data_IF_659925881889
#
_entry.id   IF_659925881889
#
_cell.length_a   1.000
_cell.length_b   1.000
_cell.length_c   1.000
_cell.angle_alpha   90.00
_cell.angle_beta   90.00
_cell.angle_gamma   90.00
#
_symmetry.space_group_name_H-M   'P 1'
#
loop_
_entity.id
_entity.type
_entity.pdbx_description
1 polymer ?
#
# COMPACT_ATOMS: atom_id res chain seq x y z
N UNK A 1 13.56 -4.82 -22.58
CA UNK A 1 12.60 -3.84 -22.54
C UNK A 1 12.93 -3.17 -21.26
N UNK A 2 12.57 -1.62 -21.03
CA UNK A 2 12.56 -0.37 -19.69
C UNK A 2 11.58 -0.34 -19.63
N UNK A 3 11.45 -0.37 -18.19
CA UNK A 3 10.45 0.30 -17.33
C UNK A 3 10.81 1.23 -16.32
N UNK A 4 9.87 2.72 -17.23
CA UNK A 4 10.24 3.58 -16.19
C UNK A 4 9.62 3.75 -14.72
N UNK A 5 10.19 4.07 -13.81
CA UNK A 5 9.49 3.71 -12.33
C UNK A 5 9.49 5.72 -12.23
N UNK A 6 8.38 5.66 -11.71
CA UNK A 6 7.92 7.20 -11.41
C UNK A 6 8.89 8.22 -12.38
N UNK A 7 7.73 9.39 -13.21
CA UNK A 7 8.20 10.19 -14.10
C UNK A 7 8.48 11.63 -13.37
N UNK A 8 8.21 11.62 -12.26
CA UNK A 8 8.06 12.81 -10.94
C UNK A 8 9.34 13.02 -10.01
N UNK A 9 10.20 12.48 -10.62
CA UNK A 9 11.53 12.34 -9.30
C UNK A 9 12.47 13.94 -9.18
N UNK A 10 12.61 14.14 -10.35
CA UNK A 10 13.15 15.21 -10.72
C UNK A 10 13.07 15.38 -12.37
N UNK A 11 13.27 16.58 -12.55
CA UNK A 11 13.75 17.20 -13.97
C UNK A 11 14.77 16.89 -14.74
N UNK A 12 15.81 16.31 -13.86
CA UNK A 12 17.11 15.51 -13.99
C UNK A 12 17.21 14.93 -14.45
N UNK A 13 16.71 13.60 -13.49
CA UNK A 13 16.69 12.28 -13.52
C UNK A 13 15.94 11.22 -13.42
N UNK A 14 16.01 10.39 -13.84
CA UNK A 14 14.84 9.00 -14.39
C UNK A 14 15.21 7.77 -13.32
N UNK A 15 14.46 7.15 -12.93
CA UNK A 15 14.78 5.43 -12.64
C UNK A 15 13.87 4.65 -13.66
N UNK A 16 15.24 3.58 -13.94
CA UNK A 16 14.15 2.77 -14.62
C UNK A 16 14.95 1.29 -14.14
N UNK A 17 14.07 0.18 -15.09
CA UNK A 17 14.72 -1.61 -14.46
C UNK A 17 14.56 -2.08 -15.54
N UNK A 18 16.13 -2.59 -16.12
CA UNK A 18 16.38 -3.59 -16.63
C UNK A 18 15.46 -5.14 -16.74
N UNK A 19 15.09 -5.99 -17.31
CA UNK A 19 14.71 -7.09 -17.21
C UNK A 19 16.19 -8.46 -17.74
N UNK A 20 15.86 -9.36 -16.96
CA UNK A 20 16.89 -10.67 -17.43
C UNK A 20 16.65 -11.42 -18.53
N UNK A 21 16.67 -12.43 -19.19
CA UNK A 21 16.79 -13.51 -20.19
C UNK A 21 15.16 -13.55 -19.99
N UNK A 22 14.66 -14.07 -18.86
CA UNK A 22 13.06 -14.78 -18.59
C UNK A 22 12.44 -13.73 -18.14
N UNK A 23 12.79 -12.28 -18.27
CA UNK A 23 11.68 -10.79 -18.75
C UNK A 23 11.42 -10.78 -17.12
N UNK A 24 12.40 -11.00 -16.35
CA UNK A 24 11.94 -10.71 -14.63
C UNK A 24 12.56 -9.79 -14.78
N UNK A 25 11.84 -8.27 -13.96
CA UNK A 25 13.30 -7.24 -13.39
C UNK A 25 14.27 -7.62 -12.22
N UNK A 26 15.04 -7.12 -12.72
CA UNK A 26 16.25 -7.68 -11.89
C UNK A 26 17.54 -6.77 -11.50
N UNK A 27 17.41 -5.57 -12.02
CA UNK A 27 18.23 -4.39 -11.92
C UNK A 27 17.78 -2.74 -12.50
N UNK A 28 17.68 -2.73 -10.82
CA UNK A 28 17.48 -0.82 -11.14
C UNK A 28 18.54 0.40 -11.50
N UNK A 29 18.40 1.39 -12.02
CA UNK A 29 19.18 2.23 -13.01
C UNK A 29 18.86 3.62 -12.61
N UNK A 30 19.80 4.36 -11.90
CA UNK A 30 19.53 5.63 -12.89
C UNK A 30 20.14 6.60 -13.41
N UNK A 31 19.40 7.04 -14.53
CA UNK A 31 19.61 8.17 -15.60
C UNK A 31 19.23 9.29 -15.48
N UNK A 32 20.61 9.59 -15.59
CA UNK A 32 20.90 11.26 -15.43
C UNK A 32 20.26 11.88 -17.01
N UNK A 33 18.82 12.69 -17.10
CA UNK A 33 19.05 13.71 -18.50
C UNK A 33 19.91 14.64 -18.77
N UNK A 34 20.19 14.01 -20.68
CA UNK A 34 21.49 14.66 -20.72
C UNK A 34 22.70 13.91 -20.87
N UNK A 35 22.59 12.85 -20.28
CA UNK A 35 23.70 12.00 -20.62
C UNK A 35 24.00 10.49 -20.96
N UNK A 36 24.85 10.20 -21.84
CA UNK A 36 24.91 8.62 -22.32
C UNK A 36 24.30 7.62 -21.58
N UNK A 37 23.39 6.59 -21.92
CA UNK A 37 22.66 5.64 -21.17
C UNK A 37 24.37 4.87 -20.72
N UNK A 38 25.84 4.68 -21.76
CA UNK A 38 26.58 4.40 -21.01
C UNK A 38 27.13 5.01 -19.58
N UNK A 39 26.72 5.99 -19.24
CA UNK A 39 27.27 6.22 -17.80
C UNK A 39 26.03 6.29 -16.39
N UNK A 40 24.75 5.54 -17.09
CA UNK A 40 24.03 5.09 -16.12
C UNK A 40 24.46 4.81 -14.91
N UNK A 41 24.31 4.65 -13.38
CA UNK A 41 24.19 4.25 -12.62
C UNK A 41 23.43 3.03 -11.72
N UNK A 42 24.18 1.94 -11.65
CA UNK A 42 23.07 0.93 -11.04
C UNK A 42 23.29 0.82 -9.52
N UNK A 43 21.97 1.20 -9.11
CA UNK A 43 21.66 1.70 -7.96
C UNK A 43 21.24 -0.11 -6.87
N UNK A 44 20.68 -1.05 -7.66
CA UNK A 44 20.30 -1.89 -7.09
C UNK A 44 20.23 -3.31 -8.34
N UNK A 45 20.58 -4.74 -7.71
CA UNK A 45 20.92 -5.86 -8.60
C UNK A 45 20.35 -6.73 -7.59
N UNK A 46 19.18 -7.38 -8.32
CA UNK A 46 18.93 -9.05 -7.67
C UNK A 46 19.35 -9.97 -8.42
N UNK A 47 20.02 -10.78 -8.14
CA UNK A 47 20.89 -12.24 -8.45
C UNK A 47 19.98 -13.31 -8.04
N UNK A 48 18.90 -13.26 -7.30
CA UNK A 48 18.07 -14.56 -7.00
C UNK A 48 17.16 -14.81 -8.17
N UNK A 49 16.54 -15.56 -8.87
CA UNK A 49 15.52 -15.36 -9.71
C UNK A 49 14.10 -15.73 -9.19
N UNK A 50 14.68 -16.34 -7.86
CA UNK A 50 13.00 -16.56 -7.35
C UNK A 50 12.61 -15.55 -7.09
N UNK A 51 13.60 -14.06 -7.02
CA UNK A 51 12.87 -12.70 -6.24
C UNK A 51 12.50 -11.54 -7.63
N UNK A 52 11.48 -10.70 -7.69
CA UNK A 52 11.11 -9.87 -8.49
C UNK A 52 10.94 -8.52 -7.55
N UNK A 53 12.02 -7.80 -8.61
CA UNK A 53 12.51 -6.22 -7.98
C UNK A 53 11.31 -5.57 -8.67
N UNK A 54 10.75 -4.66 -7.82
CA UNK A 54 9.79 -3.09 -8.07
C UNK A 54 10.90 -2.40 -7.47
N UNK A 55 10.51 -0.48 -7.63
CA UNK A 55 11.04 0.15 -6.89
C UNK A 55 9.52 1.58 -7.37
N UNK A 56 9.32 2.29 -5.87
CA UNK A 56 8.18 3.50 -6.25
C UNK A 56 8.93 4.53 -4.80
N UNK A 57 8.58 5.56 -4.96
CA UNK A 57 8.46 6.61 -4.31
C UNK A 57 7.26 6.94 -3.35
N UNK A 58 8.03 6.69 -1.64
CA UNK A 58 6.74 7.20 -0.88
C UNK A 58 5.54 8.19 -1.07
N UNK A 59 4.69 8.20 -0.78
CA UNK A 59 4.01 9.36 -0.98
C UNK A 59 4.15 10.24 -0.42
N UNK A 60 5.00 10.84 0.44
CA UNK A 60 5.75 11.79 1.14
C UNK A 60 6.65 12.65 0.56
N UNK A 61 7.47 11.69 -0.77
CA UNK A 61 8.20 11.86 -1.65
C UNK A 61 9.77 11.82 -1.14
N UNK A 62 9.72 11.42 0.01
CA UNK A 62 11.23 11.70 1.08
C UNK A 62 11.90 10.10 0.96
N UNK A 63 11.31 8.87 0.17
CA UNK A 63 12.25 7.83 0.26
C UNK A 63 11.99 7.26 -1.29
N UNK A 64 13.32 6.83 -1.93
CA UNK A 64 12.53 5.88 -2.71
C UNK A 64 13.07 4.17 -2.21
N UNK A 65 11.80 3.66 -2.32
CA UNK A 65 11.57 1.87 -1.76
C UNK A 65 11.96 1.19 -3.23
N UNK A 66 13.33 0.50 -2.68
CA UNK A 66 13.16 -0.78 -3.71
C UNK A 66 12.54 -2.26 -3.41
N UNK A 67 11.73 -2.45 -3.74
CA UNK A 67 11.01 -4.35 -2.70
C UNK A 67 11.52 -4.80 -4.14
N UNK A 68 11.70 -5.89 -3.03
CA UNK A 68 12.29 -7.50 -3.68
C UNK A 68 11.11 -8.42 -2.85
N UNK A 69 10.63 -9.09 -4.46
CA UNK A 69 9.45 -9.95 -3.40
C UNK A 69 9.50 -11.55 -3.89
N UNK A 70 8.97 -12.52 -3.64
CA UNK A 70 8.48 -13.40 -3.71
C UNK A 70 7.12 -13.73 -3.53
N UNK A 71 6.35 -14.84 -4.02
CA UNK A 71 4.90 -15.09 -3.62
C UNK A 71 4.82 -15.32 -1.86
N UNK A 72 6.03 -15.11 -1.06
CA UNK A 72 5.49 -15.61 0.35
C UNK A 72 7.06 -14.84 1.05
N UNK A 73 7.58 -14.24 0.52
CA UNK A 73 9.06 -13.70 1.05
C UNK A 73 8.90 -12.15 0.27
N UNK A 74 9.41 -10.99 1.25
CA UNK A 74 9.37 -9.92 0.83
C UNK A 74 11.65 -9.04 1.77
N UNK A 75 12.11 -8.15 0.81
CA UNK A 75 13.17 -7.59 1.44
C UNK A 75 12.87 -6.37 0.39
N UNK A 76 13.03 -4.90 1.65
CA UNK A 76 12.99 -3.68 1.48
C UNK A 76 13.87 -2.66 1.30
N UNK A 77 14.65 -1.97 1.01
CA UNK A 77 15.34 -0.99 0.96
C UNK A 77 15.27 0.68 0.81
N UNK A 78 15.36 1.74 1.83
CA UNK A 78 15.58 3.03 1.04
C UNK A 78 16.51 3.31 0.85
N UNK A 79 16.38 4.43 -0.20
CA UNK A 79 17.15 5.69 -0.21
C UNK A 79 16.65 6.81 0.04
N UNK A 80 17.33 8.04 0.69
CA UNK A 80 17.12 9.07 0.77
C UNK A 80 16.92 10.13 -0.21
N UNK A 81 16.03 10.50 -1.02
CA UNK A 81 15.55 11.43 -1.66
C UNK A 81 16.18 12.84 -1.98
N UNK A 82 16.54 13.15 -0.46
CA UNK A 82 17.19 14.67 0.16
C UNK A 82 18.49 14.29 -0.16
N UNK A 83 19.61 13.16 0.19
CA UNK A 83 20.85 12.25 0.09
C UNK A 83 21.16 12.76 -1.54
N UNK A 84 22.63 11.45 -1.39
CA UNK A 84 22.78 11.26 -2.12
C UNK A 84 22.42 9.90 -2.83
N UNK A 85 21.86 10.17 -3.73
CA UNK A 85 20.52 8.74 -5.10
C UNK A 85 22.18 7.29 -5.00
N UNK A 86 23.23 7.63 -4.89
CA UNK A 86 24.36 6.97 -5.27
C UNK A 86 24.81 6.20 -3.91
N UNK A 87 24.05 6.57 -3.44
CA UNK A 87 24.63 5.76 -1.54
C UNK A 87 24.24 4.38 -1.57
N UNK A 88 24.39 3.43 -1.04
CA UNK A 88 24.22 1.73 -0.91
C UNK A 88 22.85 2.45 -0.03
N UNK A 89 21.50 1.73 -0.62
CA UNK A 89 20.21 1.67 -0.46
C UNK A 89 20.81 0.91 1.38
N UNK A 90 19.99 1.30 2.39
CA UNK A 90 19.58 1.16 3.45
C UNK A 90 18.54 -0.18 3.47
N UNK A 91 19.02 -1.51 3.77
CA UNK A 91 18.26 -2.83 4.22
C UNK A 91 16.87 -2.23 5.56
N UNK A 92 15.82 -2.57 5.14
CA UNK A 92 14.99 -2.16 6.07
C UNK A 92 14.70 -3.43 7.17
N UNK A 93 14.14 -4.99 6.34
CA UNK A 93 14.55 -5.65 6.92
C UNK A 93 15.27 -7.11 6.39
N UNK A 94 16.11 -7.51 6.37
CA UNK A 94 16.90 -8.70 6.07
C UNK A 94 15.35 -9.83 5.83
N UNK A 95 15.60 -10.36 4.33
CA UNK A 95 14.40 -11.18 4.56
C UNK A 95 14.80 -12.38 4.79
N UNK A 96 13.30 -13.12 5.03
CA UNK A 96 13.64 -14.59 5.88
C UNK A 96 12.56 -15.14 5.30
N UNK A 97 12.66 -16.40 4.92
CA UNK A 97 11.58 -16.94 4.06
C UNK A 97 10.16 -17.49 4.52
N UNK A 98 8.97 -16.97 4.09
CA UNK A 98 8.08 -17.07 4.46
C UNK A 98 7.38 -15.54 5.00
N UNK A 99 8.21 -14.61 5.12
CA UNK A 99 7.88 -13.45 5.87
C UNK A 99 7.70 -12.73 5.00
N UNK A 100 6.32 -11.96 4.65
CA UNK A 100 6.05 -10.83 3.47
C UNK A 100 5.46 -9.58 4.66
N UNK A 101 6.53 -8.30 4.30
CA UNK A 101 6.03 -7.16 4.55
C UNK A 101 6.42 -6.44 3.19
N UNK A 102 5.49 -5.27 3.75
CA UNK A 102 5.69 -3.72 2.85
C UNK A 102 5.41 -2.67 4.03
N UNK A 103 5.97 -1.63 3.34
CA UNK A 103 6.78 0.00 3.99
C UNK A 103 5.33 1.26 3.27
N UNK A 104 4.95 2.00 4.34
CA UNK A 104 4.91 3.35 3.68
C UNK A 104 5.62 3.93 5.23
N UNK A 105 5.51 5.65 4.80
CA UNK A 105 6.53 6.56 5.16
C UNK A 105 5.52 7.71 5.57
N UNK A 106 5.36 8.24 6.88
CA UNK A 106 5.02 9.23 7.45
C UNK A 106 5.65 10.41 8.08
N UNK A 107 5.57 11.50 8.29
CA UNK A 107 6.13 12.03 9.09
C UNK A 107 5.25 12.39 10.99
N UNK A 108 5.58 11.73 11.97
CA UNK A 108 4.72 12.17 13.13
C UNK A 108 5.48 12.74 14.41
N UNK A 109 4.93 13.63 14.65
CA UNK A 109 5.48 14.82 15.57
C UNK A 109 7.03 15.28 15.43
N UNK A 110 7.20 15.41 13.77
CA UNK A 110 8.42 15.90 13.26
C UNK A 110 9.42 15.31 12.89
N UNK A 111 9.62 13.40 13.32
CA UNK A 111 10.23 12.33 13.00
C UNK A 111 9.63 11.53 11.86
N UNK A 112 10.44 11.29 11.01
CA UNK A 112 10.33 10.35 10.03
C UNK A 112 10.08 9.07 10.36
N UNK A 113 8.93 7.97 10.16
CA UNK A 113 8.45 6.71 10.20
C UNK A 113 8.36 6.19 9.73
N UNK A 114 8.81 4.94 9.68
CA UNK A 114 8.19 4.03 8.58
C UNK A 114 6.87 2.80 8.95
N UNK A 115 6.08 2.99 8.95
CA UNK A 115 4.87 1.61 8.80
C UNK A 115 5.06 0.61 8.15
N UNK A 116 5.38 -0.06 9.07
CA UNK A 116 5.74 -1.73 8.37
C UNK A 116 4.40 -2.73 8.53
N UNK A 117 3.83 -3.53 7.69
CA UNK A 117 2.58 -4.18 7.37
C UNK A 117 3.46 -5.33 7.37
N UNK A 118 3.57 -6.67 8.37
CA UNK A 118 3.86 -7.45 7.97
C UNK A 118 3.34 -8.62 8.50
N UNK A 119 4.08 -10.24 8.36
CA UNK A 119 3.40 -11.28 8.47
C UNK A 119 4.24 -12.47 9.74
N UNK A 120 4.83 -11.59 10.46
CA UNK A 120 6.14 -12.28 10.72
C UNK A 120 5.44 -12.32 12.57
N UNK A 121 5.31 -13.79 12.60
CA UNK A 121 4.53 -14.17 13.49
C UNK A 121 3.04 -14.20 13.90
N UNK A 122 2.61 -13.29 12.70
CA UNK A 122 1.54 -12.63 12.43
C UNK A 122 0.48 -13.20 11.28
N UNK A 123 -0.24 -13.73 11.38
CA UNK A 123 -0.79 -14.91 10.03
C UNK A 123 -1.70 -13.83 9.11
N UNK A 124 -2.45 -13.04 10.40
CA UNK A 124 -3.51 -12.05 9.84
C UNK A 124 -3.45 -10.87 9.42
N UNK A 125 -1.56 -10.48 9.54
CA UNK A 125 -0.77 -9.58 9.65
C UNK A 125 -0.87 -9.03 10.64
N UNK A 126 0.08 -7.63 11.01
CA UNK A 126 0.33 -6.77 12.16
C UNK A 126 0.86 -5.67 11.39
N UNK A 127 0.46 -4.63 12.19
CA UNK A 127 1.10 -3.05 11.67
C UNK A 127 2.01 -2.61 12.76
N UNK A 128 3.35 -2.50 12.63
CA UNK A 128 4.29 -2.13 13.28
C UNK A 128 4.79 -0.32 12.59
N UNK A 129 5.32 0.62 13.47
CA UNK A 129 6.40 1.70 13.41
C UNK A 129 7.55 1.89 13.97
N UNK A 130 8.52 2.31 13.24
CA UNK A 130 9.75 1.92 13.52
C UNK A 130 10.38 3.47 13.12
N UNK A 131 11.42 4.21 13.72
CA UNK A 131 12.55 5.29 13.31
C UNK A 131 12.71 5.12 11.63
N UNK A 132 12.93 5.91 10.89
CA UNK A 132 13.27 5.47 9.68
C UNK A 132 14.89 6.00 9.15
N UNK A 133 15.42 6.26 10.76
CA UNK A 133 17.00 6.13 10.97
C UNK A 133 16.97 5.03 11.18
N UNK A 134 16.69 4.29 12.13
CA UNK A 134 16.96 2.89 12.90
C UNK A 134 15.50 1.87 11.87
N UNK A 135 15.57 1.62 10.91
CA UNK A 135 14.35 0.47 10.68
C UNK A 135 14.43 -1.11 11.37
N UNK A 136 15.35 -1.18 12.39
CA UNK A 136 15.78 -2.52 12.09
C UNK A 136 15.40 -2.50 14.30
N UNK A 137 15.64 -1.02 14.58
CA UNK A 137 15.45 -1.04 15.96
C UNK A 137 14.24 -1.04 16.50
N UNK A 138 13.48 -1.05 17.84
CA UNK A 138 12.92 -1.32 18.65
C UNK A 138 11.46 -1.19 17.72
N UNK A 139 10.53 -1.91 17.54
CA UNK A 139 8.88 -1.92 16.89
C UNK A 139 7.86 -1.31 17.99
N UNK A 140 7.30 0.18 17.84
CA UNK A 140 6.01 0.15 18.27
C UNK A 140 4.69 -0.72 17.20
N UNK A 141 4.14 -1.39 18.24
CA UNK A 141 3.20 -2.04 17.72
C UNK A 141 1.37 -0.73 17.63
N UNK A 142 1.54 -0.75 16.12
CA UNK A 142 0.27 0.38 16.30
C UNK A 142 -1.08 -0.66 16.31
N UNK A 143 -1.00 -1.85 15.34
CA UNK A 143 -2.33 -2.81 14.94
C UNK A 143 -1.42 -3.57 15.48
N UNK A 144 -1.92 -4.55 16.56
CA UNK A 144 -1.18 -5.70 16.73
C UNK A 144 -2.12 -7.37 15.73
N UNK A 145 -1.65 -8.01 15.51
CA UNK A 145 -2.38 -9.23 15.59
C UNK A 145 -3.85 -9.38 15.72
N UNK A 146 -4.83 -10.02 15.01
CA UNK A 146 -5.82 -9.94 15.66
C UNK A 146 -6.56 -11.61 14.55
N UNK A 147 -6.39 -12.67 15.19
CA UNK A 147 -7.45 -13.41 14.08
C UNK A 147 -8.42 -13.63 13.95
N UNK A 148 -8.52 -13.26 12.49
CA UNK A 148 -9.77 -13.73 12.07
C UNK A 148 -10.26 -11.86 11.33
N UNK A 149 -8.78 -10.82 11.86
CA UNK A 149 -8.76 -9.49 11.21
C UNK A 149 -7.72 -9.33 10.25
N UNK A 150 -7.49 -10.04 9.14
CA UNK A 150 -6.81 -10.05 8.19
C UNK A 150 -6.24 -7.87 7.45
N UNK A 151 -5.09 -7.84 7.91
CA UNK A 151 -4.74 -6.22 7.45
C UNK A 151 -4.44 -6.79 5.55
N UNK A 152 -4.77 -5.93 5.25
CA UNK A 152 -4.53 -5.99 3.43
C UNK A 152 -3.59 -5.23 2.97
N UNK A 153 -3.18 -3.84 3.45
CA UNK A 153 -3.08 -2.62 3.02
C UNK A 153 -3.07 -1.55 3.95
N UNK A 154 -2.11 -0.95 3.48
CA UNK A 154 -2.17 0.84 4.62
C UNK A 154 -1.45 1.85 3.44
N UNK A 155 -2.36 2.77 3.51
CA UNK A 155 -1.36 3.68 2.83
C UNK A 155 -1.35 5.23 3.58
N UNK A 156 -0.11 5.88 3.65
CA UNK A 156 -0.05 6.89 4.37
C UNK A 156 -0.10 8.13 3.75
N UNK A 157 -0.83 9.22 4.62
CA UNK A 157 -0.70 10.77 4.21
C UNK A 157 -0.20 11.38 4.96
N UNK A 158 -0.55 12.78 5.09
CA UNK A 158 0.56 13.62 5.64
C UNK A 158 -0.07 13.80 7.15
N UNK A 159 -1.20 13.51 7.25
CA UNK A 159 -1.79 13.75 8.67
C UNK A 159 -2.21 12.51 9.64
N UNK A 160 -2.52 11.04 8.39
CA UNK A 160 -3.43 10.27 8.83
C UNK A 160 -2.67 9.02 7.35
N UNK A 161 -3.30 7.86 8.22
CA UNK A 161 -3.27 6.52 7.25
C UNK A 161 -4.59 6.22 7.06
N UNK A 162 -4.22 5.56 6.12
CA UNK A 162 -5.85 4.13 5.61
C UNK A 162 -5.34 2.75 5.59
N UNK A 163 -6.11 2.19 6.44
CA UNK A 163 -5.62 0.86 6.81
C UNK A 163 -7.15 0.17 6.40
N UNK A 164 -6.79 -0.93 5.00
CA UNK A 164 -7.51 -1.54 4.80
C UNK A 164 -7.41 -3.52 5.08
N UNK A 165 -8.75 -3.84 5.72
CA UNK A 165 -8.85 -4.85 6.09
C UNK A 165 -9.84 -5.85 6.00
N UNK A 166 -9.67 -7.54 6.47
CA UNK A 166 -11.06 -8.09 6.08
C UNK A 166 -11.12 -8.57 7.54
N UNK A 167 -12.51 -8.58 7.88
CA UNK A 167 -12.80 -9.29 8.93
C UNK A 167 -14.04 -9.84 8.23
N UNK A 168 -14.49 -11.40 8.99
CA UNK A 168 -15.49 -12.13 8.20
C UNK A 168 -15.76 -12.18 6.63
N UNK A 169 -14.33 -12.19 6.32
CA UNK A 169 -14.65 -11.72 5.12
C UNK A 169 -15.35 -10.91 3.90
N UNK A 170 -15.57 -9.89 4.85
CA UNK A 170 -16.07 -8.30 4.19
C UNK A 170 -14.79 -7.48 4.59
N UNK A 171 -14.48 -6.85 3.53
CA UNK A 171 -13.50 -5.19 3.37
C UNK A 171 -14.32 -4.44 4.10
N UNK A 172 -13.30 -4.11 4.93
CA UNK A 172 -13.13 -2.63 5.84
C UNK A 172 -12.25 -1.79 4.85
N UNK A 173 -12.41 0.00 4.92
CA UNK A 173 -11.48 0.79 5.44
C UNK A 173 -11.02 1.46 6.34
N UNK A 174 -9.94 1.66 7.05
CA UNK A 174 -10.38 2.94 8.28
C UNK A 174 -9.36 3.22 7.93
N UNK A 175 -9.65 4.80 8.91
CA UNK A 175 -8.43 5.82 9.07
C UNK A 175 -7.88 5.73 10.21
N UNK A 176 -6.46 5.79 10.63
CA UNK A 176 -5.85 5.41 11.41
C UNK A 176 -5.07 6.89 11.93
N UNK A 177 -5.54 7.47 12.69
CA UNK A 177 -4.77 8.57 13.54
C UNK A 177 -3.21 8.19 14.01
N UNK A 178 -2.54 9.07 13.84
CA UNK A 178 -0.89 8.33 14.29
C UNK A 178 -1.26 9.19 15.78
N UNK A 179 -1.31 10.02 16.47
CA UNK A 179 -1.34 10.34 17.74
C UNK A 179 -1.93 9.51 18.69
N UNK A 180 -2.71 8.89 18.32
CA UNK A 180 -3.33 7.55 19.07
C UNK A 180 -3.83 6.16 18.51
N UNK A 181 -2.73 5.81 17.42
CA UNK A 181 -3.21 4.52 16.99
C UNK A 181 -4.39 3.94 17.11
N UNK A 182 -5.74 4.88 17.09
CA UNK A 182 -6.92 4.59 16.92
C UNK A 182 -7.13 4.32 15.36
N UNK A 183 -7.76 3.30 14.58
CA UNK A 183 -8.72 3.37 13.71
C UNK A 183 -9.75 3.56 13.64
N UNK A 184 -10.45 4.20 13.01
CA UNK A 184 -11.91 4.67 12.73
C UNK A 184 -12.54 4.31 11.33
N UNK A 185 -13.33 3.02 11.33
CA UNK A 185 -13.80 2.62 10.34
C UNK A 185 -15.05 3.39 9.25
N UNK A 186 -14.84 3.73 8.12
CA UNK A 186 -15.30 4.72 7.00
C UNK A 186 -16.65 3.38 6.76
N UNK A 187 -17.55 3.98 7.23
CA UNK A 187 -19.14 3.37 7.26
C UNK A 187 -19.98 3.56 5.89
N UNK A 188 -20.36 2.71 5.28
CA UNK A 188 -21.30 2.60 4.17
C UNK A 188 -22.88 2.04 4.69
N UNK A 189 -23.94 2.63 3.96
CA UNK A 189 -25.74 2.17 4.22
C UNK A 189 -25.35 0.59 3.94
N UNK A 190 -24.89 0.23 2.89
CA UNK A 190 -24.98 -1.14 2.67
C UNK A 190 -24.32 -1.93 3.43
N UNK A 191 -24.99 -3.43 3.81
CA UNK A 191 -24.47 -4.17 5.26
C UNK A 191 -23.37 -4.84 3.88
N UNK A 192 -23.38 -5.66 2.37
CA UNK A 192 -22.42 -6.21 1.72
C UNK A 192 -22.24 -5.51 1.13
N UNK A 193 -20.93 -5.52 0.52
CA UNK A 193 -19.81 -4.30 0.21
C UNK A 193 -18.56 -4.66 -0.20
N UNK A 194 -17.85 -4.19 -1.55
CA UNK A 194 -16.52 -4.12 -1.20
C UNK A 194 -16.24 -2.68 -1.30
N UNK A 195 -15.23 -1.99 -0.69
CA UNK A 195 -14.69 -0.80 -0.95
C UNK A 195 -13.27 -0.93 -0.73
N UNK A 196 -12.52 0.41 -1.30
CA UNK A 196 -11.31 0.56 -1.09
C UNK A 196 -10.45 1.69 -1.57
N UNK A 197 -9.03 1.89 -0.74
CA UNK A 197 -8.66 3.62 -1.06
C UNK A 197 -8.35 3.39 -3.02
N UNK A 198 -8.80 4.16 -3.38
CA UNK A 198 -8.42 4.87 -5.24
C UNK A 198 -8.45 6.02 -5.34
N UNK A 199 -7.09 6.68 -6.17
CA UNK A 199 -7.17 7.73 -7.14
C UNK A 199 -6.60 8.57 -5.56
N UNK A 200 -5.70 8.49 -5.12
CA UNK A 200 -5.45 9.29 -4.18
C UNK A 200 -3.85 9.48 -4.42
N UNK A 201 -3.11 10.48 -5.27
CA UNK A 201 -1.58 10.62 -5.38
C UNK A 201 -1.32 11.51 -4.34
N UNK A 202 -2.13 12.13 -3.47
CA UNK A 202 -1.54 13.90 -3.10
C UNK A 202 -1.34 13.41 -1.50
N UNK A 203 -0.41 13.98 -1.05
CA UNK A 203 0.39 13.32 0.09
C UNK A 203 -0.43 14.13 1.07
N UNK A 204 -0.98 15.59 1.04
CA UNK A 204 -2.16 16.16 1.98
C UNK A 204 -3.10 16.68 0.99
N UNK A 205 -4.67 15.88 1.18
CA UNK A 205 -5.83 16.23 0.66
C UNK A 205 -7.24 16.19 1.93
N UNK A 206 -7.91 17.36 1.31
CA UNK A 206 -9.06 17.89 2.69
C UNK A 206 -10.05 16.63 2.44
N UNK A 207 -10.07 15.31 1.11
CA UNK A 207 -11.13 14.30 0.49
C UNK A 207 -10.40 12.94 0.71
N UNK A 208 -10.23 12.08 0.85
CA UNK A 208 -9.82 10.87 0.70
C UNK A 208 -11.24 10.06 -0.65
N UNK A 209 -10.20 9.46 -1.64
CA UNK A 209 -11.02 8.64 -2.65
C UNK A 209 -11.61 8.08 -2.46
N UNK A 210 -12.39 7.04 -2.72
CA UNK A 210 -13.03 5.82 -2.16
C UNK A 210 -13.51 5.19 -3.62
N UNK A 211 -13.27 3.87 -4.15
CA UNK A 211 -13.92 2.78 -4.70
C UNK A 211 -15.13 1.87 -4.05
N UNK A 212 -15.86 1.84 -4.47
CA UNK A 212 -17.52 1.30 -3.66
C UNK A 212 -18.16 0.19 -4.85
N UNK A 213 -18.76 -0.98 -4.46
CA UNK A 213 -19.49 -1.69 -5.28
C UNK A 213 -20.19 -2.62 -3.92
N UNK A 214 -21.24 -2.91 -4.53
CA UNK A 214 -22.03 -3.81 -3.99
C UNK A 214 -22.60 -4.94 -5.01
N UNK A 215 -23.80 -5.91 -4.27
CA UNK A 215 -23.92 -6.71 -5.48
C UNK A 215 -25.76 -5.57 -5.89
N UNK A 216 -25.85 -4.63 -5.40
CA UNK A 216 -27.25 -3.61 -5.53
C UNK A 216 -26.51 -2.36 -5.92
N UNK A 217 -25.47 -1.79 -5.49
CA UNK A 217 -24.81 -0.45 -6.06
C UNK A 217 -23.74 -0.64 -7.40
N UNK A 218 -23.97 -0.16 -8.54
CA UNK A 218 -22.86 -0.89 -9.72
C UNK A 218 -21.33 0.45 -9.00
N UNK A 219 -20.93 0.40 -9.55
CA UNK A 219 -18.71 0.57 -9.43
C UNK A 219 -19.10 2.19 -9.10
N UNK A 220 -19.09 2.52 -8.00
CA UNK A 220 -19.25 4.19 -7.68
C UNK A 220 -17.44 4.29 -6.75
N UNK A 221 -17.46 5.79 -7.41
CA UNK A 221 -16.32 6.66 -6.69
C UNK A 221 -17.09 7.90 -5.81
N UNK A 222 -16.50 7.43 -4.40
CA UNK A 222 -16.87 8.57 -3.38
C UNK A 222 -15.90 9.30 -3.01
N UNK A 223 -16.02 10.68 -2.36
CA UNK A 223 -14.78 11.12 -1.92
C UNK A 223 -15.53 11.34 -0.31
N UNK A 224 -14.56 11.07 0.24
CA UNK A 224 -14.73 11.49 2.18
C UNK A 224 -14.35 12.54 2.36
N UNK A 225 -15.13 13.39 3.16
CA UNK A 225 -14.52 14.83 3.57
C UNK A 225 -14.09 14.34 4.91
N UNK A 226 -12.64 14.79 5.07
CA UNK A 226 -11.52 14.04 5.91
C UNK A 226 -12.23 14.80 7.60
N UNK A 227 -12.70 16.32 7.22
CA UNK A 227 -13.34 17.22 8.83
C UNK A 227 -14.91 16.64 8.95
N UNK A 228 -15.39 16.63 8.11
CA UNK A 228 -16.96 16.42 8.40
C UNK A 228 -17.37 14.84 8.34
N UNK A 229 -16.78 13.85 8.00
CA UNK A 229 -16.54 12.68 7.92
C UNK A 229 -17.52 11.95 6.63
N UNK A 230 -18.25 13.13 5.71
CA UNK A 230 -18.98 13.09 4.54
C UNK A 230 -18.77 12.08 3.60
N UNK A 231 -19.47 11.52 3.04
CA UNK A 231 -19.13 10.97 1.91
C UNK A 231 -19.96 11.59 0.54
N UNK A 232 -18.98 11.87 -0.53
CA UNK A 232 -19.53 12.62 -1.42
C UNK A 232 -19.82 11.81 -2.39
N UNK A 233 -20.69 11.45 -3.29
CA UNK A 233 -20.96 10.81 -4.43
C UNK A 233 -20.47 11.24 -5.87
N UNK A 234 -19.47 10.83 -6.81
CA UNK A 234 -18.94 11.79 -7.41
C UNK A 234 -19.11 11.04 -8.68
N UNK A 235 -19.50 9.39 -8.44
CA UNK A 235 -19.96 9.03 -10.03
C UNK A 235 -19.69 7.99 -10.28
N UNK A 236 -20.83 7.44 -10.50
CA UNK A 236 -21.39 5.85 -10.10
C UNK A 236 -21.41 5.56 -12.26
N UNK A 237 -21.42 3.90 -12.25
CA UNK A 237 -21.59 3.57 -13.30
C UNK A 237 -22.51 3.58 -14.04
N UNK A 238 -23.51 3.89 -15.27
CA UNK A 238 -24.79 4.02 -15.65
C UNK A 238 -24.88 2.22 -15.79
N UNK A 239 -26.43 1.62 -15.61
CA UNK A 239 -26.79 0.68 -16.15
C UNK A 239 -27.76 0.69 -17.32
N UNK A 240 -27.38 0.14 -18.13
CA UNK A 240 -28.05 0.50 -19.26
C UNK A 240 -29.67 -0.52 -19.24
N UNK A 241 -30.90 -0.24 -19.99
CA UNK A 241 -31.59 -1.12 -19.84
C UNK A 241 -32.77 -0.65 -18.68
N UNK A 242 -32.84 0.21 -17.65
CA UNK A 242 -33.42 0.17 -16.71
C UNK A 242 -32.97 -0.48 -15.50
N UNK A 243 -32.61 0.40 -14.21
CA UNK A 243 -32.23 0.06 -13.14
C UNK A 243 -32.96 0.67 -11.59
N UNK A 244 -33.62 0.33 -10.88
CA UNK A 244 -33.81 0.87 -9.58
C UNK A 244 -33.05 0.15 -8.37
N UNK A 245 -32.55 0.44 -7.79
CA UNK A 245 -31.77 -0.32 -6.85
C UNK A 245 -32.68 -1.07 -5.54
N UNK A 246 -33.79 -0.02 -5.44
CA UNK A 246 -35.11 -0.85 -4.53
C UNK A 246 -35.66 -1.82 -4.80
N UNK A 247 -35.45 -2.50 -6.41
CA UNK A 247 -36.06 -3.90 -6.53
C UNK A 247 -35.28 -4.66 -6.43
N UNK A 248 -33.94 -4.17 -5.70
CA UNK A 248 -33.31 -5.89 -5.41
C UNK A 248 -32.73 -5.71 -3.93
N UNK A 249 -32.53 -6.99 -3.05
CA UNK A 249 -31.59 -6.58 -1.83
C UNK A 249 -30.75 -7.67 -1.97
N UNK A 250 -29.58 -7.67 -0.98
CA UNK A 250 -28.93 -8.00 -0.47
C UNK A 250 -28.63 -8.81 0.71
N UNK A 251 -28.74 -10.28 1.00
CA UNK A 251 -28.73 -10.84 2.32
C UNK A 251 -27.32 -11.55 2.14
N UNK A 252 -26.55 -11.98 3.56
CA UNK A 252 -25.51 -12.61 3.94
C UNK A 252 -26.39 -13.73 4.70
N UNK A 253 -26.26 -15.10 4.46
CA UNK A 253 -26.18 -16.48 4.63
C UNK A 253 -24.96 -17.31 5.28
N UNK A 254 -24.69 -18.22 5.86
CA UNK A 254 -24.00 -18.62 6.46
C UNK A 254 -24.44 -20.01 6.16
N UNK A 255 -23.13 -21.16 5.61
CA UNK A 255 -23.33 -22.60 5.77
C UNK A 255 -22.37 -22.89 6.15
N UNK A 256 -22.28 -24.27 6.93
CA UNK A 256 -21.33 -24.93 8.15
C UNK A 256 -20.83 -25.94 7.38
N UNK A 257 -19.49 -26.31 6.81
CA UNK A 257 -18.75 -27.43 6.46
C UNK A 257 -18.93 -28.19 7.20
N UNK A 258 -18.36 -29.63 6.04
CA UNK A 258 -18.16 -30.89 6.77
C UNK A 258 -17.27 -30.93 8.35
N UNK A 259 -16.42 -29.77 8.64
CA UNK A 259 -15.59 -29.67 9.38
C UNK A 259 -15.96 -28.95 10.60
N UNK A 260 -17.24 -28.50 10.36
CA UNK A 260 -18.03 -27.80 11.54
C UNK A 260 -17.20 -26.37 10.95
N UNK A 261 -16.58 -25.74 10.34
CA UNK A 261 -16.35 -24.20 9.26
C UNK A 261 -17.31 -23.84 9.21
N UNK A 262 -17.16 -22.45 9.55
CA UNK A 262 -18.56 -21.30 9.19
C UNK A 262 -18.30 -20.67 7.51
N UNK A 263 -18.61 -20.86 6.31
CA UNK A 263 -18.36 -20.36 5.55
C UNK A 263 -20.02 -19.64 4.81
#
# INVERSE_FOLDING_TARGET
>A
LRSLVGSEMCIRDSLYTTRDDAWRPDTLWLHRLGTPVADDVKLFHEPDEKYWLGAGITRSRRYLVIAVGSSITSEEYLVDLEGDLTAAPQIVWPRREGVEYSLEHAVVDGEDRLYILHNDDALDFELVSVPASDPQGDRHVVLAHEPGRRLLGMDAFRDFATVEYRREGLERVGLLDYATDAVNDIVFDEPLYSAGVSGNPEWHSPFLRLGYTSFVTPGTVYELDLATRELHLRKQVAVLGGYDPLDYGQKRDWATASDGTRV
#
